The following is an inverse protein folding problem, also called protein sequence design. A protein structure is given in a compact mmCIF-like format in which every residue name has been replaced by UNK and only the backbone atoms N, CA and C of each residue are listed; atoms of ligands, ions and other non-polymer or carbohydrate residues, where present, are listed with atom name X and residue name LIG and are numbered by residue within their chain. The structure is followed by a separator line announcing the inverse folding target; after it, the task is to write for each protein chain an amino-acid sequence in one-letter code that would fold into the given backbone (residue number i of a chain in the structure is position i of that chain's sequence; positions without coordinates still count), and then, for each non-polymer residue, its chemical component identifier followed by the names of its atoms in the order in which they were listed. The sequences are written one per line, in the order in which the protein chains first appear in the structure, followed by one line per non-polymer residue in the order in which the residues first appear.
data_IF_022652269324
#
_entry.id   IF_022652269324
#
_cell.length_a   1.000
_cell.length_b   1.000
_cell.length_c   1.000
_cell.angle_alpha   90.00
_cell.angle_beta   90.00
_cell.angle_gamma   90.00
#
_symmetry.space_group_name_H-M   'P 1'
#
loop_
_entity.id
_entity.type
_entity.pdbx_description
1 polymer ?
#
# COMPACT_ATOMS: atom_id res chain seq x y z
N UNK A 1 16.01 -15.72 -12.31
CA UNK A 1 16.79 -14.45 -13.39
C UNK A 1 17.67 -13.79 -11.91
N UNK A 2 18.60 -12.30 -12.53
CA UNK A 2 19.50 -11.88 -10.95
C UNK A 2 18.37 -11.27 -10.53
N UNK A 3 17.33 -10.36 -10.56
CA UNK A 3 16.92 -9.51 -10.06
C UNK A 3 15.86 -10.69 -8.97
N UNK A 4 15.27 -11.27 -9.32
CA UNK A 4 14.55 -12.49 -8.46
C UNK A 4 15.61 -12.97 -7.12
N UNK A 5 16.67 -13.72 -7.76
CA UNK A 5 17.31 -13.81 -6.36
C UNK A 5 17.98 -13.13 -5.76
N UNK A 6 18.58 -12.07 -6.44
CA UNK A 6 19.00 -10.90 -5.47
C UNK A 6 17.72 -9.98 -4.58
N UNK A 7 16.84 -9.93 -4.63
CA UNK A 7 15.62 -8.92 -4.39
C UNK A 7 14.63 -9.91 -3.63
N UNK A 8 14.88 -11.23 -4.15
CA UNK A 8 13.33 -12.19 -3.29
C UNK A 8 11.96 -11.33 -4.36
N UNK A 9 12.13 -10.72 -5.36
CA UNK A 9 10.85 -10.18 -6.22
C UNK A 9 10.43 -11.80 -6.97
N UNK A 10 8.57 -11.47 -7.08
CA UNK A 10 7.90 -12.32 -7.73
C UNK A 10 8.95 -12.66 -8.85
N UNK A 11 9.17 -13.96 -9.90
CA UNK A 11 9.32 -14.16 -11.33
C UNK A 11 9.02 -13.04 -12.34
N UNK A 12 7.56 -13.21 -12.64
CA UNK A 12 6.74 -12.07 -13.28
C UNK A 12 7.40 -10.82 -13.40
N UNK A 13 7.69 -10.17 -11.96
CA UNK A 13 7.71 -8.89 -11.96
C UNK A 13 9.30 -8.67 -12.49
N UNK A 14 10.25 -9.48 -12.09
CA UNK A 14 11.94 -9.55 -12.06
C UNK A 14 11.93 -9.80 -13.78
N UNK A 15 11.21 -10.70 -14.43
CA UNK A 15 11.29 -11.01 -15.50
C UNK A 15 10.46 -9.51 -16.78
N UNK A 16 9.56 -8.86 -16.32
CA UNK A 16 9.27 -7.47 -17.04
C UNK A 16 10.43 -6.20 -16.76
N UNK A 17 10.85 -6.28 -15.51
CA UNK A 17 12.16 -5.33 -14.86
C UNK A 17 13.37 -5.35 -15.81
N UNK A 18 13.92 -6.63 -16.37
CA UNK A 18 14.65 -7.20 -16.91
C UNK A 18 14.66 -6.71 -18.46
N UNK A 19 13.47 -6.67 -18.97
CA UNK A 19 13.18 -6.88 -19.89
C UNK A 19 13.66 -5.44 -20.61
N UNK A 20 13.75 -4.43 -19.84
CA UNK A 20 14.40 -3.09 -20.30
C UNK A 20 15.39 -2.28 -19.33
N UNK A 21 17.07 -2.08 -19.58
CA UNK A 21 18.30 -2.29 -18.88
C UNK A 21 17.84 -0.62 -18.03
N UNK A 22 17.03 0.68 -18.74
CA UNK A 22 16.90 1.32 -17.93
C UNK A 22 16.05 0.92 -16.55
N UNK A 23 14.55 0.50 -16.69
CA UNK A 23 13.90 0.34 -15.51
C UNK A 23 14.74 -0.60 -14.62
N UNK A 24 15.07 -1.85 -15.03
CA UNK A 24 16.25 -2.69 -14.21
C UNK A 24 17.33 -2.02 -13.43
N UNK A 25 17.96 -0.84 -13.70
CA UNK A 25 19.08 -0.17 -13.04
C UNK A 25 18.00 1.11 -11.92
N UNK A 26 17.36 1.57 -12.75
CA UNK A 26 16.43 2.31 -11.79
C UNK A 26 15.13 1.46 -10.50
N UNK A 27 15.17 0.55 -10.79
CA UNK A 27 14.62 -0.73 -9.81
C UNK A 27 16.07 -0.99 -8.82
N UNK A 28 16.86 -1.51 -9.05
CA UNK A 28 18.20 -1.80 -8.39
C UNK A 28 18.87 -0.95 -7.54
N UNK A 29 18.52 0.65 -8.27
CA UNK A 29 18.96 1.87 -7.29
C UNK A 29 17.69 2.12 -5.73
N UNK A 30 16.61 2.15 -6.75
CA UNK A 30 15.45 1.82 -5.55
C UNK A 30 15.06 0.72 -4.64
N UNK A 31 15.66 -0.19 -4.90
CA UNK A 31 15.71 -1.43 -4.02
C UNK A 31 16.61 -1.69 -3.02
N UNK A 32 17.82 -1.30 -3.28
CA UNK A 32 19.04 -0.94 -2.65
C UNK A 32 18.94 -0.72 -1.08
N UNK A 33 19.49 -1.75 -0.47
CA UNK A 33 19.39 -2.54 0.89
C UNK A 33 18.15 -2.89 1.06
N UNK A 34 17.39 -2.95 0.45
CA UNK A 34 15.48 -3.66 0.61
C UNK A 34 16.03 -5.23 0.17
N UNK A 35 14.70 -5.53 1.03
CA UNK A 35 14.44 -7.02 0.58
C UNK A 35 13.02 -7.70 1.09
N UNK A 36 12.53 -8.70 0.03
CA UNK A 36 11.09 -9.32 0.81
C UNK A 36 10.09 -8.67 0.57
N UNK A 37 9.13 -8.16 1.43
CA UNK A 37 8.09 -7.31 0.82
C UNK A 37 8.51 -5.81 0.47
N UNK A 38 9.38 -5.52 1.11
CA UNK A 38 9.81 -3.62 1.03
C UNK A 38 10.45 -3.94 -1.04
N UNK A 39 11.36 -4.38 -1.21
CA UNK A 39 11.88 -4.65 -2.69
C UNK A 39 10.45 -5.34 -3.35
N UNK A 40 9.66 -6.55 -3.18
CA UNK A 40 8.67 -6.53 -3.51
C UNK A 40 7.88 -5.19 -4.10
N UNK A 41 7.72 -4.63 -2.80
CA UNK A 41 6.91 -3.06 -3.00
C UNK A 41 7.32 -2.18 -4.11
N UNK A 42 8.63 -2.26 -3.92
CA UNK A 42 9.38 -1.46 -5.33
C UNK A 42 8.84 -1.68 -6.45
N UNK A 43 8.88 -3.49 -6.55
CA UNK A 43 8.74 -3.66 -7.89
C UNK A 43 7.78 -3.53 -8.68
N UNK A 44 6.71 -3.80 -7.46
CA UNK A 44 4.91 -3.27 -7.89
C UNK A 44 4.77 -1.82 -8.43
N UNK A 45 5.41 -0.64 -7.70
CA UNK A 45 5.23 0.46 -7.79
C UNK A 45 6.03 1.08 -9.39
N UNK A 46 7.08 -0.13 -9.43
CA UNK A 46 7.85 0.01 -10.72
C UNK A 46 7.16 0.06 -12.05
N UNK A 47 6.88 -1.52 -12.13
CA UNK A 47 5.54 -2.30 -13.01
C UNK A 47 4.75 -1.74 -13.38
N UNK A 48 4.31 -1.15 -12.34
CA UNK A 48 2.33 -0.63 -12.45
C UNK A 48 2.52 0.86 -12.47
N UNK A 49 2.87 1.72 -11.10
CA UNK A 49 2.19 3.24 -11.67
C UNK A 49 3.66 3.56 -12.63
N UNK A 50 4.39 3.56 -12.09
CA UNK A 50 5.67 4.61 -12.98
C UNK A 50 5.31 3.83 -14.46
N UNK A 51 5.32 2.69 -14.69
CA UNK A 51 4.68 2.57 -16.25
C UNK A 51 3.78 2.63 -16.86
N UNK A 52 2.85 3.10 -15.76
CA UNK A 52 1.36 3.57 -16.38
C UNK A 52 1.97 5.39 -16.60
N UNK A 53 2.41 5.99 -15.78
CA UNK A 53 2.41 7.00 -15.59
C UNK A 53 3.61 7.28 -17.09
N UNK A 54 4.58 6.53 -17.25
CA UNK A 54 5.15 6.82 -18.12
C UNK A 54 4.46 7.02 -19.89
N UNK A 55 3.77 5.70 -19.58
CA UNK A 55 3.22 5.33 -20.93
C UNK A 55 1.99 6.14 -21.56
N UNK A 56 1.20 7.14 -20.12
CA UNK A 56 0.33 8.18 -20.02
C UNK A 56 0.94 9.67 -20.63
N UNK A 57 2.43 9.70 -20.10
CA UNK A 57 2.62 11.19 -20.33
C UNK A 57 3.59 11.27 -21.36
N UNK A 58 4.06 10.26 -22.09
CA UNK A 58 5.00 9.57 -22.96
C UNK A 58 6.18 10.04 -22.70
N UNK A 59 6.67 10.34 -21.54
CA UNK A 59 8.06 10.78 -21.29
C UNK A 59 9.09 9.41 -20.99
N UNK A 60 10.13 9.77 -21.15
CA UNK A 60 11.59 8.73 -21.23
C UNK A 60 11.34 8.54 -19.43
N UNK A 61 11.63 7.12 -18.90
CA UNK A 61 12.17 7.34 -17.80
C UNK A 61 13.22 8.36 -16.71
N UNK A 62 14.18 8.45 -17.66
CA UNK A 62 15.11 9.53 -17.21
C UNK A 62 14.35 11.07 -17.13
N UNK A 63 14.06 11.49 -18.10
CA UNK A 63 13.09 12.71 -18.17
C UNK A 63 12.30 12.72 -17.56
N UNK A 64 11.39 11.71 -16.52
CA UNK A 64 10.16 11.36 -16.20
C UNK A 64 10.58 12.78 -14.49
N UNK A 65 11.57 13.13 -14.03
CA UNK A 65 11.59 13.58 -12.64
C UNK A 65 11.88 12.90 -11.63
N UNK A 66 11.45 11.28 -11.77
CA UNK A 66 10.98 10.42 -10.77
C UNK A 66 11.99 9.90 -10.20
N UNK A 67 12.88 10.10 -9.13
CA UNK A 67 14.07 9.46 -8.35
C UNK A 67 13.77 8.04 -8.43
N UNK A 68 14.57 7.38 -7.98
CA UNK A 68 14.40 5.77 -7.34
C UNK A 68 14.42 6.02 -6.07
N UNK A 69 15.52 7.33 -5.27
CA UNK A 69 14.55 7.40 -3.41
C UNK A 69 13.54 7.71 -3.21
N UNK A 70 12.92 8.03 -4.21
CA UNK A 70 11.38 8.86 -4.06
C UNK A 70 10.35 7.45 -3.91
N UNK A 71 10.50 6.35 -4.92
CA UNK A 71 10.33 5.21 -4.86
C UNK A 71 9.97 4.56 -3.98
N UNK A 72 11.86 4.06 -3.52
CA UNK A 72 11.99 3.43 -2.41
C UNK A 72 11.18 4.00 -1.15
N UNK A 73 11.36 5.55 -0.88
CA UNK A 73 10.85 5.78 0.33
C UNK A 73 8.98 5.85 0.16
N UNK A 74 8.26 5.40 -0.69
CA UNK A 74 6.91 5.42 -0.92
C UNK A 74 6.69 4.03 -0.88
N UNK A 75 7.45 3.20 -1.22
CA UNK A 75 7.63 1.54 -1.33
C UNK A 75 7.58 1.30 0.57
N UNK A 76 8.13 1.96 1.12
CA UNK A 76 8.46 1.90 2.61
C UNK A 76 7.33 1.77 3.47
N UNK A 77 6.74 3.44 3.20
CA UNK A 77 5.28 3.86 3.92
C UNK A 77 4.49 2.41 3.21
N UNK A 78 4.09 1.94 2.06
CA UNK A 78 3.34 1.08 2.11
C UNK A 78 3.35 -0.20 2.50
N UNK A 79 4.97 -0.63 2.52
CA UNK A 79 5.19 -2.16 2.82
C UNK A 79 5.08 -2.02 4.65
N UNK A 80 5.66 -1.22 5.04
CA UNK A 80 4.89 -1.08 6.63
C UNK A 80 3.37 -0.85 7.22
N UNK A 81 2.49 -0.93 5.99
CA UNK A 81 1.25 -0.32 6.36
C UNK A 81 1.21 1.29 6.82
N UNK A 82 1.77 1.91 6.86
CA UNK A 82 1.95 3.12 7.44
C UNK A 82 0.30 3.65 6.62
N UNK A 83 0.51 3.57 4.88
CA UNK A 83 -0.51 3.98 3.80
C UNK A 83 -0.71 2.95 3.32
N UNK A 84 -2.19 2.81 3.02
CA UNK A 84 -2.72 1.98 2.02
C UNK A 84 -2.38 1.89 0.67
N UNK A 85 -2.80 0.85 -0.42
CA UNK A 85 -2.61 0.77 -1.55
C UNK A 85 -2.78 1.84 -2.17
N UNK A 86 -4.33 2.57 -2.48
CA UNK A 86 -4.88 3.63 -2.65
C UNK A 86 -4.42 4.89 -2.51
N UNK A 87 -3.55 5.06 -1.02
CA UNK A 87 -2.81 5.98 -0.45
C UNK A 87 -1.88 5.77 -1.28
N UNK A 88 -1.49 5.00 -1.49
CA UNK A 88 0.09 5.36 -2.16
C UNK A 88 0.32 5.21 -3.78
N UNK A 89 -1.16 5.28 -4.77
CA UNK A 89 -1.53 5.51 -5.77
C UNK A 89 -1.41 7.12 -6.00
N UNK A 90 -2.28 7.81 -4.92
CA UNK A 90 -2.77 8.90 -5.12
C UNK A 90 -1.18 9.39 -4.67
N UNK A 91 -0.66 9.04 -3.54
CA UNK A 91 0.96 9.88 -3.25
C UNK A 91 1.64 9.62 -4.16
N UNK A 92 1.98 8.52 -5.22
CA UNK A 92 2.62 8.52 -6.67
C UNK A 92 2.62 9.55 -7.63
N UNK A 93 0.76 9.58 -7.83
CA UNK A 93 0.52 10.55 -8.54
C UNK A 93 1.05 12.16 -8.25
N UNK A 94 0.89 12.38 -6.91
CA UNK A 94 1.05 13.62 -6.35
C UNK A 94 2.81 13.86 -6.52
N UNK A 95 3.82 13.13 -5.92
CA UNK A 95 5.21 12.86 -6.23
C UNK A 95 5.65 13.34 -8.09
N UNK A 96 4.70 12.21 -8.60
CA UNK A 96 5.38 12.91 -10.16
C UNK A 96 4.75 14.14 -10.58
N UNK A 97 3.33 14.74 -9.80
CA UNK A 97 3.29 16.07 -10.43
C UNK A 97 3.79 17.57 -9.92
N UNK A 98 4.43 16.89 -8.63
CA UNK A 98 5.08 17.90 -7.64
C UNK A 98 6.52 17.85 -7.19
N UNK A 99 7.31 16.39 -7.99
CA UNK A 99 8.67 16.31 -7.61
C UNK A 99 8.88 16.54 -5.97
N UNK A 100 7.98 16.34 -5.11
CA UNK A 100 7.77 16.21 -3.55
C UNK A 100 8.62 15.09 -3.11
N UNK A 101 9.30 14.70 -1.91
CA UNK A 101 9.45 13.60 -1.36
C UNK A 101 8.06 13.04 -0.76
N UNK A 102 7.71 12.20 -0.89
CA UNK A 102 6.53 11.17 -0.26
C UNK A 102 5.93 10.89 0.85
N UNK A 103 7.31 10.97 1.82
CA UNK A 103 7.00 11.47 3.26
C UNK A 103 6.56 12.87 3.28
N UNK A 104 6.95 13.93 2.84
CA UNK A 104 6.64 15.12 3.15
C UNK A 104 5.38 15.23 2.51
N UNK A 105 4.58 14.51 1.50
CA UNK A 105 3.15 14.10 0.79
C UNK A 105 2.17 13.70 1.78
N UNK A 106 2.64 12.45 2.03
CA UNK A 106 1.60 12.08 3.08
C UNK A 106 1.71 12.29 4.22
N UNK A 107 2.63 12.94 5.15
CA UNK A 107 2.16 13.99 5.95
C UNK A 107 1.13 14.80 6.00
N UNK A 108 1.35 15.92 4.48
CA UNK A 108 0.81 17.14 4.64
C UNK A 108 -0.80 16.86 4.24
N UNK A 109 -0.79 15.89 3.14
CA UNK A 109 -2.07 15.27 2.86
C UNK A 109 -3.01 14.82 4.17
N UNK A 110 -2.65 14.35 5.63
CA UNK A 110 -2.79 13.05 6.32
C UNK A 110 -3.26 11.97 6.09
N UNK A 111 -2.48 11.46 5.03
CA UNK A 111 -2.60 9.82 4.70
C UNK A 111 -2.32 8.61 5.41
N UNK A 112 -1.38 8.95 6.74
CA UNK A 112 -0.92 7.91 7.47
C UNK A 112 -2.24 7.12 7.86
N UNK A 113 -1.86 5.84 7.84
CA UNK A 113 -3.39 5.17 8.55
C UNK A 113 -3.06 5.11 10.20
N UNK A 114 -4.21 5.41 10.82
CA UNK A 114 -4.46 5.25 12.26
C UNK A 114 -4.04 3.62 12.58
N UNK A 115 -2.94 3.06 13.26
CA UNK A 115 -2.96 2.11 13.27
C UNK A 115 -2.50 1.79 14.67
N UNK A 116 -3.14 2.65 15.74
CA UNK A 116 -3.36 2.29 17.38
C UNK A 116 -4.51 2.15 17.41
N UNK A 117 -4.77 0.44 18.33
CA UNK A 117 -6.26 -0.32 18.73
C UNK A 117 -6.77 0.49 19.32
N UNK A 118 -6.41 1.02 20.50
CA UNK A 118 -7.10 2.29 21.57
C UNK A 118 -7.86 3.36 20.55
N UNK A 119 -7.53 3.87 19.28
CA UNK A 119 -7.78 4.98 18.74
C UNK A 119 -9.28 3.99 17.98
N UNK A 120 -8.73 2.74 17.33
CA UNK A 120 -9.72 2.27 16.52
C UNK A 120 -11.10 1.37 16.90
N UNK A 121 -10.61 0.84 18.42
CA UNK A 121 -11.52 -0.17 19.02
C UNK A 121 -13.21 0.71 19.08
N UNK A 122 -13.23 1.79 19.48
CA UNK A 122 -14.58 2.71 19.39
C UNK A 122 -15.02 2.31 18.09
N UNK A 123 -14.32 2.69 16.94
CA UNK A 123 -15.14 2.89 15.67
C UNK A 123 -15.50 1.18 16.09
N UNK A 124 -14.70 0.15 15.75
CA UNK A 124 -15.02 -1.14 15.89
C UNK A 124 -16.78 -1.89 16.87
N UNK A 125 -16.61 -1.11 18.11
CA UNK A 125 -17.67 -1.30 19.01
C UNK A 125 -18.81 -0.28 18.18
N UNK A 126 -18.66 0.78 17.92
CA UNK A 126 -19.90 1.22 16.93
C UNK A 126 -20.61 0.84 15.85
N UNK A 127 -19.36 0.03 14.65
CA UNK A 127 -19.89 -0.67 13.31
C UNK A 127 -20.30 -1.85 14.09
N UNK A 128 -20.36 -2.73 15.29
CA UNK A 128 -20.71 -3.93 16.07
C UNK A 128 -22.18 -3.88 15.99
N UNK A 129 -22.58 -2.81 16.84
CA UNK A 129 -23.64 -1.87 17.35
C UNK A 129 -24.50 -1.70 15.97
N UNK A 130 -24.39 -0.90 15.03
CA UNK A 130 -24.94 -0.89 13.93
C UNK A 130 -25.03 -1.93 13.00
N UNK A 131 -24.20 -3.07 13.17
CA UNK A 131 -24.32 -3.88 12.07
C UNK A 131 -24.44 -5.71 13.18
N UNK A 132 -25.62 -5.78 14.09
CA UNK A 132 -25.66 -6.21 14.62
C UNK A 132 -26.15 -7.76 14.33
N UNK A 133 -26.98 -8.12 13.20
CA UNK A 133 -27.13 -9.17 12.28
C UNK A 133 -25.48 -9.60 11.78
N UNK A 134 -24.62 -8.71 11.09
CA UNK A 134 -23.74 -9.56 10.75
C UNK A 134 -23.11 -9.81 11.56
N UNK A 135 -23.08 -9.20 12.93
CA UNK A 135 -22.02 -9.62 14.54
C UNK A 135 -22.68 -11.04 14.21
N UNK A 136 -23.83 -11.15 14.50
CA UNK A 136 -24.45 -12.57 14.82
C UNK A 136 -23.89 -13.43 14.06
N UNK A 137 -24.56 -13.22 12.44
CA UNK A 137 -23.93 -14.02 11.48
C UNK A 137 -22.49 -14.58 11.47
N UNK A 138 -21.60 -13.88 11.91
CA UNK A 138 -20.13 -14.05 12.09
C UNK A 138 -20.23 -14.78 13.17
N UNK A 139 -20.95 -14.78 14.57
CA UNK A 139 -20.93 -15.75 15.52
C UNK A 139 -21.63 -17.13 15.25
N UNK A 140 -22.14 -17.43 14.28
CA UNK A 140 -22.88 -18.70 14.26
C UNK A 140 -22.02 -19.05 12.36
N UNK A 141 -21.23 -18.90 12.81
CA UNK A 141 -19.69 -19.65 11.60
C UNK A 141 -20.10 -18.45 10.40
N UNK A 142 -20.59 -18.20 9.53
CA UNK A 142 -20.16 -17.02 8.58
C UNK A 142 -19.16 -16.29 8.62
N UNK A 143 -17.72 -16.75 8.60
CA UNK A 143 -16.17 -15.29 9.06
C UNK A 143 -16.60 -14.72 7.33
N UNK A 144 -17.18 -14.78 6.58
CA UNK A 144 -17.52 -14.52 5.63
C UNK A 144 -17.64 -12.95 5.65
N UNK A 145 -18.05 -12.81 6.20
CA UNK A 145 -19.09 -11.69 6.67
C UNK A 145 -18.33 -10.30 7.40
N UNK A 146 -17.00 -10.91 7.56
CA UNK A 146 -15.83 -10.22 8.22
C UNK A 146 -15.22 -9.37 7.48
N UNK A 147 -15.49 -9.21 6.38
CA UNK A 147 -14.92 -8.43 5.29
C UNK A 147 -15.99 -6.92 4.52
N UNK A 148 -17.25 -7.59 4.74
CA UNK A 148 -18.45 -6.53 5.30
C UNK A 148 -18.16 -5.76 6.49
N UNK A 149 -17.49 -5.85 7.55
CA UNK A 149 -17.57 -5.43 8.74
C UNK A 149 -16.57 -4.26 8.62
N UNK A 150 -15.35 -5.00 8.35
CA UNK A 150 -13.89 -4.55 7.80
C UNK A 150 -14.12 -3.00 6.61
N UNK A 151 -15.09 -3.09 5.81
CA UNK A 151 -15.37 -2.23 4.97
C UNK A 151 -16.11 -1.18 5.78
N UNK A 152 -17.50 -1.47 6.51
CA UNK A 152 -17.78 -0.44 7.95
C UNK A 152 -16.80 -0.03 8.24
N UNK A 153 -15.74 -0.58 9.09
CA UNK A 153 -15.01 0.13 9.60
C UNK A 153 -14.12 1.21 8.77
N UNK A 154 -13.57 0.62 7.69
CA UNK A 154 -13.17 1.72 6.76
C UNK A 154 -13.74 2.73 6.69
N UNK A 155 -14.94 2.84 6.49
CA UNK A 155 -15.70 3.92 6.43
C UNK A 155 -16.08 4.47 7.17
N UNK A 156 -16.79 3.98 8.31
CA UNK A 156 -16.43 4.94 9.45
C UNK A 156 -14.87 5.93 9.88
N UNK A 157 -13.76 5.24 9.60
CA UNK A 157 -12.90 5.95 10.15
C UNK A 157 -12.50 6.62 8.40
N UNK A 158 -13.01 6.82 7.66
CA UNK A 158 -12.98 7.76 6.65
C UNK A 158 -11.48 7.27 5.45
N UNK A 159 -11.19 6.38 6.03
CA UNK A 159 -10.67 5.29 4.97
C UNK A 159 -8.45 5.49 5.50
N UNK A 160 -8.75 6.32 6.90
CA UNK A 160 -7.79 6.01 7.52
C UNK A 160 -7.51 5.08 8.58
N UNK A 161 -8.36 4.09 8.94
CA UNK A 161 -7.89 3.25 9.87
C UNK A 161 -7.24 1.95 9.45
N UNK A 162 -6.17 1.25 9.60
CA UNK A 162 -5.47 0.28 8.88
C UNK A 162 -6.07 -0.81 9.12
N UNK A 163 -7.03 -1.35 7.72
CA UNK A 163 -7.61 -2.46 7.57
C UNK A 163 -7.38 -3.85 8.39
N UNK A 164 -5.96 -4.18 8.41
CA UNK A 164 -5.77 -5.53 8.94
C UNK A 164 -5.88 -5.32 10.71
N UNK A 165 -5.82 -4.12 11.05
CA UNK A 165 -5.83 -3.60 12.72
C UNK A 165 -7.56 -4.11 12.86
N UNK A 166 -8.02 -3.38 11.61
CA UNK A 166 -9.63 -3.90 11.96
C UNK A 166 -10.06 -4.60 12.02
N UNK A 167 -9.43 -5.83 10.95
CA UNK A 167 -9.59 -6.75 11.07
C UNK A 167 -9.59 -8.02 12.59
N UNK A 168 -8.14 -7.79 12.63
CA UNK A 168 -7.64 -8.10 14.34
C UNK A 168 -8.96 -8.27 15.38
N UNK A 169 -9.14 -6.70 15.59
CA UNK A 169 -9.94 -5.88 16.54
C UNK A 169 -11.48 -6.50 15.92
N UNK A 170 -12.14 -6.36 14.78
CA UNK A 170 -13.36 -7.39 14.61
C UNK A 170 -13.69 -8.43 15.32
N UNK A 171 -12.25 -9.40 15.19
CA UNK A 171 -12.57 -11.00 15.31
C UNK A 171 -12.06 -11.19 16.86
N UNK A 172 -11.45 -10.48 17.83
CA UNK A 172 -11.16 -10.24 18.82
C UNK A 172 -12.54 -9.80 19.18
N UNK A 173 -13.15 -9.12 19.21
CA UNK A 173 -14.92 -9.04 20.11
C UNK A 173 -15.73 -9.69 19.38
N UNK A 174 -15.69 -10.35 18.20
CA UNK A 174 -16.84 -11.45 17.96
C UNK A 174 -16.16 -12.82 18.58
N UNK A 175 -14.90 -13.26 19.02
CA UNK A 175 -14.97 -14.46 19.37
C UNK A 175 -15.52 -15.05 20.90
#
# INVERSE_FOLDING_TARGET
DRIERAFGVKRADAEQLAGDPVTAAFFEEAAAGLSGKAAQTVANLVVNELAAYLKASGVALGESGIAPAQVASLAKLLASDAISSNQAHEGFEAMAASGDDPEKIVDERGMRQVSDAGALQPIVDEVLAACADQAQQYRDGNHKVIGFLVGQCMKASRGKGNPKLFNELLRASLS
#
